data_IF_593790988506
#
_entry.id   IF_593790988506
#
_cell.length_a   1.000
_cell.length_b   1.000
_cell.length_c   1.000
_cell.angle_alpha   90.00
_cell.angle_beta   90.00
_cell.angle_gamma   90.00
#
_symmetry.space_group_name_H-M   'P 1'
#
loop_
_entity.id
_entity.type
_entity.pdbx_description
1 polymer ?
#
# COMPACT_ATOMS: atom_id res chain seq x y z
N UNK A 1 38.49 -48.79 20.25
CA UNK A 1 37.18 -47.96 20.70
C UNK A 1 36.87 -47.59 19.20
N UNK A 2 35.44 -47.55 18.63
CA UNK A 2 34.41 -47.61 18.06
C UNK A 2 33.99 -46.52 18.56
N UNK A 3 33.90 -44.82 17.58
CA UNK A 3 33.18 -44.10 17.86
C UNK A 3 32.89 -43.27 16.32
N UNK A 4 32.19 -43.14 15.23
CA UNK A 4 31.78 -41.94 14.23
C UNK A 4 31.42 -40.54 15.28
N UNK A 5 31.11 -39.86 14.16
CA UNK A 5 29.97 -38.48 14.25
C UNK A 5 30.55 -37.06 13.37
N UNK A 6 29.59 -37.00 12.07
CA UNK A 6 29.43 -35.99 11.34
C UNK A 6 28.97 -34.80 12.03
N UNK A 7 29.37 -33.25 11.89
CA UNK A 7 28.51 -32.38 11.92
C UNK A 7 29.15 -31.62 10.48
N UNK A 8 27.53 -31.46 9.72
CA UNK A 8 27.55 -30.89 8.47
C UNK A 8 27.79 -29.80 8.58
N UNK A 9 28.43 -29.28 7.29
CA UNK A 9 28.18 -27.26 6.89
C UNK A 9 27.00 -26.78 6.82
N UNK A 10 26.24 -25.51 7.45
CA UNK A 10 25.46 -25.10 7.55
C UNK A 10 25.61 -24.30 6.43
N UNK A 11 24.80 -24.25 5.10
CA UNK A 11 24.98 -23.52 4.27
C UNK A 11 23.50 -23.09 4.12
N UNK A 12 24.13 -21.43 4.72
CA UNK A 12 22.93 -20.06 4.66
C UNK A 12 23.03 -20.04 2.96
N UNK A 13 22.33 -20.41 1.75
CA UNK A 13 21.89 -19.90 0.70
C UNK A 13 20.51 -18.42 1.00
N UNK A 14 21.34 -17.28 1.26
CA UNK A 14 21.08 -16.39 1.07
C UNK A 14 20.52 -15.69 -0.53
N UNK A 15 19.69 -16.38 -1.00
CA UNK A 15 18.60 -16.21 -2.41
C UNK A 15 18.19 -14.87 -2.01
N UNK A 16 18.83 -14.19 -2.59
CA UNK A 16 18.71 -12.70 -3.09
C UNK A 16 17.18 -13.09 -3.95
N UNK A 17 15.98 -13.20 -3.35
CA UNK A 17 14.57 -12.67 -4.05
C UNK A 17 14.65 -11.97 -4.99
N UNK A 18 14.67 -11.37 -5.86
CA UNK A 18 14.76 -10.30 -7.07
C UNK A 18 13.15 -9.34 -6.70
N UNK A 19 13.00 -8.49 -6.36
CA UNK A 19 11.42 -8.09 -6.08
C UNK A 19 11.24 -7.82 -7.08
N UNK A 20 10.03 -8.91 -7.46
CA UNK A 20 9.28 -8.37 -8.78
C UNK A 20 8.00 -7.40 -8.42
N UNK A 21 7.30 -6.53 -9.53
CA UNK A 21 5.94 -6.32 -9.41
C UNK A 21 5.12 -6.63 -9.97
N UNK A 22 4.07 -7.39 -9.18
CA UNK A 22 3.23 -7.99 -9.27
C UNK A 22 2.11 -7.64 -10.12
N UNK A 23 1.95 -5.97 -9.36
CA UNK A 23 0.83 -5.46 -10.01
C UNK A 23 1.20 -3.54 -9.89
N UNK A 24 0.43 -2.87 -10.63
CA UNK A 24 0.69 -1.40 -10.78
C UNK A 24 -0.07 -0.65 -11.44
N UNK A 25 -0.23 0.99 -10.97
CA UNK A 25 -0.93 1.83 -11.66
C UNK A 25 -0.11 2.78 -11.45
N UNK A 26 0.29 3.28 -12.76
CA UNK A 26 0.74 5.02 -12.97
C UNK A 26 0.40 5.92 -13.33
N UNK A 27 -1.09 5.49 -13.87
CA UNK A 27 -2.00 6.60 -14.32
C UNK A 27 -1.99 7.36 -15.37
N UNK A 28 -0.85 7.40 -15.95
CA UNK A 28 0.23 7.91 -17.22
C UNK A 28 -0.69 7.77 -18.50
N UNK A 29 -1.93 7.44 -18.49
CA UNK A 29 -3.04 7.31 -19.43
C UNK A 29 -4.04 7.78 -19.36
N UNK A 30 -4.27 8.24 -17.71
CA UNK A 30 -5.16 9.11 -17.43
C UNK A 30 -6.69 7.97 -17.82
N UNK A 31 -5.74 6.66 -17.20
CA UNK A 31 -6.87 5.97 -16.84
C UNK A 31 -7.13 4.82 -15.79
N UNK A 32 -7.56 4.22 -15.03
CA UNK A 32 -7.64 3.42 -13.85
C UNK A 32 -7.08 1.83 -14.56
N UNK A 33 -6.90 1.83 -15.58
CA UNK A 33 -6.33 0.59 -16.04
C UNK A 33 -4.50 -0.11 -15.15
N UNK A 34 -4.03 -1.00 -14.96
CA UNK A 34 -2.82 -1.62 -14.65
C UNK A 34 -1.98 -0.99 -16.09
N UNK A 35 -1.25 -0.60 -15.50
CA UNK A 35 0.43 -0.98 -16.45
C UNK A 35 1.22 -1.91 -16.37
N UNK A 36 1.29 -2.59 -14.93
CA UNK A 36 1.56 -3.59 -14.81
C UNK A 36 1.24 -4.58 -14.04
N UNK A 37 0.83 -6.36 -14.78
CA UNK A 37 0.13 -7.32 -14.15
C UNK A 37 -1.27 -6.81 -14.33
N UNK A 38 -2.18 -7.91 -13.24
CA UNK A 38 -3.49 -7.83 -13.35
C UNK A 38 -4.29 -7.27 -11.74
N UNK A 39 -5.11 -6.55 -12.18
CA UNK A 39 -5.92 -6.13 -10.96
C UNK A 39 -6.52 -4.94 -11.43
N UNK A 40 -7.95 -4.48 -10.52
CA UNK A 40 -9.04 -3.68 -10.31
C UNK A 40 -8.84 -2.43 -9.07
N UNK A 41 -9.13 -1.15 -9.96
CA UNK A 41 -9.08 0.08 -9.00
C UNK A 41 -10.42 0.39 -8.89
N UNK A 42 -11.19 0.80 -7.75
CA UNK A 42 -12.33 1.65 -7.53
C UNK A 42 -12.16 2.40 -6.67
N UNK A 43 -13.64 2.93 -6.80
CA UNK A 43 -13.68 4.08 -5.79
C UNK A 43 -14.40 3.85 -4.69
N UNK A 44 -14.58 4.07 -3.70
CA UNK A 44 -15.83 3.83 -2.66
C UNK A 44 -15.95 5.18 -1.67
N UNK A 45 -17.32 5.00 -1.20
CA UNK A 45 -17.68 5.51 0.06
C UNK A 45 -18.06 7.29 -0.87
N UNK A 46 -18.72 6.80 -2.07
CA UNK A 46 -18.90 8.63 -3.07
C UNK A 46 -17.78 9.16 -3.49
N UNK A 47 -16.43 8.77 -3.18
CA UNK A 47 -15.59 9.39 -3.41
C UNK A 47 -15.71 9.76 -5.41
N UNK A 48 -15.41 11.42 -6.05
CA UNK A 48 -15.39 11.24 -7.13
C UNK A 48 -13.69 11.30 -8.00
N UNK A 49 -13.39 11.28 -9.10
CA UNK A 49 -12.14 11.00 -9.35
C UNK A 49 -11.84 11.87 -10.79
N UNK A 50 -10.50 12.19 -11.05
CA UNK A 50 -9.85 13.37 -12.33
C UNK A 50 -8.40 12.99 -12.27
N UNK A 51 -7.88 13.25 -13.18
CA UNK A 51 -6.29 12.80 -13.82
C UNK A 51 -6.00 14.62 -13.54
N UNK A 52 -4.42 14.52 -12.56
CA UNK A 52 -3.97 15.35 -12.67
C UNK A 52 -2.54 15.41 -12.61
N UNK A 53 -1.72 16.46 -13.02
CA UNK A 53 -0.13 16.12 -12.49
C UNK A 53 0.10 15.56 -11.24
N UNK A 54 0.46 14.64 -10.98
CA UNK A 54 1.57 12.95 -10.65
C UNK A 54 2.58 13.79 -10.07
N UNK A 55 3.33 12.70 -9.31
CA UNK A 55 5.06 12.57 -9.31
C UNK A 55 5.69 12.50 -10.30
N UNK A 56 7.03 13.64 -10.45
CA UNK A 56 7.88 13.71 -11.41
C UNK A 56 7.47 13.50 -12.45
N UNK A 57 6.64 14.46 -13.00
CA UNK A 57 5.66 14.67 -14.23
C UNK A 57 5.38 13.64 -14.60
N UNK A 58 4.71 12.75 -14.37
CA UNK A 58 3.85 11.58 -14.50
C UNK A 58 2.16 12.00 -14.59
N UNK A 59 1.25 11.32 -14.61
CA UNK A 59 -0.14 11.54 -13.80
C UNK A 59 -0.43 10.86 -12.93
N UNK A 60 -1.60 11.41 -11.93
CA UNK A 60 -1.55 10.58 -11.02
C UNK A 60 -3.59 10.78 -10.66
N UNK A 61 -3.78 9.87 -10.11
CA UNK A 61 -5.81 9.46 -9.88
C UNK A 61 -5.93 10.69 -8.90
N UNK A 62 -6.39 11.85 -9.51
CA UNK A 62 -6.76 12.84 -7.95
C UNK A 62 -8.54 12.38 -7.98
N UNK A 63 -8.16 11.91 -6.09
CA UNK A 63 -9.64 11.64 -6.10
C UNK A 63 -10.34 12.90 -5.05
N UNK A 64 -11.58 13.14 -5.21
CA UNK A 64 -12.05 14.55 -4.39
C UNK A 64 -13.44 13.41 -3.73
N UNK A 65 -14.31 14.69 -2.64
CA UNK A 65 -15.58 14.60 -2.43
C UNK A 65 -15.88 13.11 -0.99
N UNK A 66 -14.83 13.15 -0.49
CA UNK A 66 -14.48 12.72 1.02
C UNK A 66 -15.01 12.94 1.95
N UNK A 67 -16.07 12.53 2.43
CA UNK A 67 -16.41 12.86 4.00
C UNK A 67 -16.31 14.26 4.74
N UNK A 68 -17.06 14.95 5.19
CA UNK A 68 -16.21 16.11 5.95
C UNK A 68 -15.57 15.47 7.36
N UNK A 69 -14.66 16.54 7.88
CA UNK A 69 -13.94 16.40 8.82
C UNK A 69 -15.04 15.94 9.75
N UNK A 70 -14.36 14.58 10.76
CA UNK A 70 -15.59 14.41 11.95
C UNK A 70 -17.09 13.42 11.54
N UNK A 71 -17.28 12.84 10.50
CA UNK A 71 -18.43 12.17 9.88
C UNK A 71 -17.56 11.03 9.15
N UNK A 72 -18.29 10.04 9.08
CA UNK A 72 -17.91 8.70 8.58
C UNK A 72 -16.24 8.72 8.11
N UNK A 73 -15.02 8.77 9.00
CA UNK A 73 -14.40 8.24 8.88
C UNK A 73 -13.46 7.28 8.40
N UNK A 74 -12.52 6.82 7.75
CA UNK A 74 -12.62 5.59 7.04
C UNK A 74 -13.29 4.99 6.38
N UNK A 75 -14.27 5.26 5.77
CA UNK A 75 -15.40 4.46 5.09
C UNK A 75 -15.08 5.28 3.46
N UNK A 76 -14.59 5.91 3.40
CA UNK A 76 -14.05 6.96 1.72
C UNK A 76 -12.72 6.50 1.08
N UNK A 77 -12.60 6.49 -0.05
CA UNK A 77 -11.46 6.79 -0.35
C UNK A 77 -11.12 5.57 -2.10
N UNK A 78 -9.85 4.68 -1.70
CA UNK A 78 -9.53 4.28 -3.38
C UNK A 78 -9.09 2.39 -2.68
N UNK A 79 -9.76 2.22 -3.55
CA UNK A 79 -9.13 0.39 -3.65
C UNK A 79 -8.67 -0.36 -4.77
N UNK A 80 -7.80 -1.23 -4.35
CA UNK A 80 -6.96 -1.72 -5.40
C UNK A 80 -7.38 -3.41 -5.37
N UNK A 81 -7.46 -3.92 -5.93
CA UNK A 81 -8.00 -5.91 -5.99
C UNK A 81 -6.60 -6.16 -6.88
N UNK A 82 -5.50 -7.09 -6.28
CA UNK A 82 -4.83 -7.72 -6.80
C UNK A 82 -4.05 -8.95 -6.24
N UNK A 83 -4.39 -10.06 -7.28
CA UNK A 83 -3.75 -11.28 -7.10
C UNK A 83 -2.50 -11.56 -6.37
N UNK A 84 -2.09 -11.98 -5.36
CA UNK A 84 -0.99 -12.50 -4.75
C UNK A 84 -0.92 -14.00 -4.86
N UNK A 85 -1.73 -14.61 -5.70
CA UNK A 85 -1.52 -16.04 -6.01
C UNK A 85 0.05 -16.36 -6.37
N UNK A 86 0.49 -17.44 -5.69
CA UNK A 86 2.23 -17.83 -6.38
C UNK A 86 3.27 -16.61 -5.84
N UNK A 87 2.87 -15.45 -4.76
CA UNK A 87 3.77 -14.82 -4.12
C UNK A 87 3.72 -14.30 -2.68
N UNK A 88 5.10 -14.18 -2.41
CA UNK A 88 4.73 -14.17 -0.78
C UNK A 88 6.45 -12.95 -0.49
N UNK A 89 5.97 -12.15 0.73
CA UNK A 89 7.13 -11.71 1.36
C UNK A 89 6.35 -9.87 0.49
N UNK A 90 5.24 -9.53 0.88
CA UNK A 90 4.31 -8.83 0.23
C UNK A 90 4.64 -7.31 0.47
N UNK A 91 4.89 -6.22 -0.23
CA UNK A 91 5.60 -5.10 0.22
C UNK A 91 4.65 -4.08 -0.92
N UNK A 92 3.78 -3.00 -0.54
CA UNK A 92 3.35 -2.23 -1.86
C UNK A 92 3.69 -1.39 -0.75
N UNK A 93 3.89 -0.24 -2.35
CA UNK A 93 4.04 1.13 -1.99
C UNK A 93 3.43 2.37 -2.99
N UNK A 94 3.46 3.41 -2.46
CA UNK A 94 2.84 4.18 -3.63
C UNK A 94 3.24 5.99 -3.14
N UNK A 95 3.19 6.87 -4.11
CA UNK A 95 3.34 8.22 -3.83
C UNK A 95 1.79 9.09 -3.93
N UNK A 96 1.97 10.02 -2.59
CA UNK A 96 0.12 10.73 -2.86
C UNK A 96 0.66 11.60 -1.82
N UNK A 97 -0.37 12.91 -3.00
CA UNK A 97 -0.18 14.36 -2.09
C UNK A 97 -1.62 14.61 -2.04
N UNK A 98 -1.64 15.28 -1.11
CA UNK A 98 -3.07 15.98 -0.51
C UNK A 98 -2.97 17.15 -0.35
N UNK A 99 -4.16 17.79 -0.68
CA UNK A 99 -4.26 19.13 -0.30
C UNK A 99 -4.61 19.67 0.85
N UNK A 100 -4.61 20.94 0.95
CA UNK A 100 -4.81 22.00 2.27
C UNK A 100 -6.04 21.29 3.05
N UNK A 101 -7.14 21.03 2.45
CA UNK A 101 -8.57 20.78 2.65
C UNK A 101 -8.70 19.01 3.16
N UNK A 102 -7.50 18.35 2.68
CA UNK A 102 -7.66 17.02 3.12
C UNK A 102 -7.52 16.72 4.09
N UNK A 103 -8.08 15.37 5.13
CA UNK A 103 -7.73 14.53 6.25
C UNK A 103 -6.24 14.52 6.42
N UNK A 104 -5.89 15.11 7.33
CA UNK A 104 -4.22 14.96 8.15
C UNK A 104 -4.10 13.18 8.15
N UNK A 105 -5.18 12.57 8.25
CA UNK A 105 -4.28 10.98 7.90
C UNK A 105 -5.40 10.04 7.33
N UNK A 106 -4.63 9.15 6.90
CA UNK A 106 -5.16 7.89 6.07
C UNK A 106 -4.75 6.71 6.63
N UNK A 107 -5.55 6.03 6.49
CA UNK A 107 -5.54 4.23 6.94
C UNK A 107 -5.34 3.50 5.90
N UNK A 108 -4.61 2.42 5.66
CA UNK A 108 -4.42 1.63 4.51
C UNK A 108 -5.01 0.37 5.30
N UNK A 109 -6.41 -0.13 4.63
CA UNK A 109 -7.28 -1.76 5.15
C UNK A 109 -6.58 -2.67 3.80
N UNK A 110 -6.59 -3.48 4.50
CA UNK A 110 -6.40 -5.22 3.76
C UNK A 110 -7.47 -5.72 3.85
N UNK A 111 -7.81 -6.64 2.78
CA UNK A 111 -8.45 -7.87 3.11
C UNK A 111 -7.82 -9.54 2.50
N UNK A 112 -8.15 -9.95 3.14
CA UNK A 112 -7.47 -11.77 2.58
C UNK A 112 -8.69 -12.77 2.20
N UNK A 113 -10.16 -12.04 2.38
CA UNK A 113 -11.38 -12.66 1.85
C UNK A 113 -12.34 -12.42 1.05
N UNK A 114 -11.93 -10.65 0.19
CA UNK A 114 -12.55 -9.86 0.22
C UNK A 114 -13.85 -9.09 0.73
N UNK A 115 -14.49 -9.16 1.61
CA UNK A 115 -15.05 -8.80 2.07
C UNK A 115 -14.83 -8.17 3.49
N UNK A 116 -14.11 -8.87 4.17
CA UNK A 116 -13.80 -8.45 5.43
C UNK A 116 -12.29 -7.44 5.56
N UNK A 117 -12.62 -6.04 6.24
CA UNK A 117 -11.55 -5.04 5.69
C UNK A 117 -10.97 -4.87 7.48
N UNK A 118 -9.63 -5.13 6.81
CA UNK A 118 -8.66 -5.04 8.47
C UNK A 118 -7.82 -4.04 8.45
N UNK A 119 -7.66 -2.92 9.24
CA UNK A 119 -6.75 -1.66 9.67
C UNK A 119 -5.03 -2.25 9.35
N UNK A 120 -4.41 -2.17 8.40
CA UNK A 120 -2.74 -1.98 8.45
C UNK A 120 -2.60 -0.95 9.74
N UNK A 121 -1.80 -1.57 10.91
CA UNK A 121 -1.42 -0.81 12.12
C UNK A 121 0.14 -0.26 11.99
N UNK A 122 0.34 1.24 11.15
CA UNK A 122 1.06 1.05 10.31
C UNK A 122 2.29 1.95 11.45
N UNK A 123 3.31 1.86 11.46
CA UNK A 123 4.83 1.69 12.65
C UNK A 123 5.79 2.08 11.43
N UNK A 124 6.72 2.55 12.37
CA UNK A 124 8.41 2.86 11.78
C UNK A 124 9.09 1.21 11.62
N UNK A 125 8.43 0.29 12.07
CA UNK A 125 8.98 -0.73 11.59
C UNK A 125 8.42 -1.81 10.42
N UNK A 126 6.94 -1.44 10.09
CA UNK A 126 6.15 -2.26 9.44
C UNK A 126 6.05 -0.90 7.73
N UNK A 127 6.43 0.17 7.89
CA UNK A 127 5.82 1.40 6.89
C UNK A 127 6.85 2.40 6.61
N UNK A 128 6.73 3.26 5.76
CA UNK A 128 7.52 4.29 5.45
C UNK A 128 6.57 5.38 5.28
N UNK A 129 6.54 6.64 5.83
CA UNK A 129 6.24 7.79 5.70
C UNK A 129 6.80 8.89 5.62
N UNK A 130 7.39 9.54 3.98
CA UNK A 130 8.75 10.37 3.96
C UNK A 130 7.37 11.28 3.01
N UNK A 131 8.43 12.58 3.83
CA UNK A 131 7.98 13.79 2.79
C UNK A 131 9.46 14.66 2.57
N UNK A 132 9.62 14.40 1.18
CA UNK A 132 11.11 15.69 0.49
C UNK A 132 12.43 14.55 1.49
N UNK A 133 12.35 13.21 1.66
CA UNK A 133 13.25 13.03 2.45
C UNK A 133 13.36 12.91 4.35
N UNK A 134 12.48 13.55 4.58
CA UNK A 134 11.86 13.25 6.17
C UNK A 134 10.92 12.64 6.18
N UNK A 135 11.09 11.59 7.41
CA UNK A 135 9.69 11.44 8.17
C UNK A 135 8.73 11.88 8.75
N UNK A 136 7.69 11.83 8.47
CA UNK A 136 6.33 12.26 8.22
C UNK A 136 5.17 11.43 9.78
N UNK A 137 5.76 10.24 9.85
CA UNK A 137 5.47 9.64 10.95
C UNK A 137 3.81 8.48 10.86
N UNK A 138 3.37 8.45 11.79
CA UNK A 138 2.36 7.50 12.09
C UNK A 138 1.94 7.82 13.47
N UNK A 139 0.38 7.77 13.20
CA UNK A 139 -0.55 7.58 14.23
C UNK A 139 -1.62 6.92 14.48
N UNK A 140 -1.51 6.13 15.64
CA UNK A 140 -2.54 5.17 15.42
C UNK A 140 -2.46 3.84 14.70
N UNK A 141 -1.32 3.83 13.86
CA UNK A 141 -1.49 3.26 12.92
C UNK A 141 -1.70 3.77 11.83
N UNK A 142 -2.02 5.23 11.63
CA UNK A 142 -2.41 5.88 10.09
C UNK A 142 -1.08 7.07 9.99
N UNK A 143 -1.18 6.86 8.64
CA UNK A 143 -0.01 7.73 8.17
C UNK A 143 -0.22 9.16 8.30
N UNK A 144 1.04 9.86 8.53
CA UNK A 144 0.05 11.36 8.72
C UNK A 144 0.34 12.46 7.40
N UNK A 145 -0.65 13.22 7.19
CA UNK A 145 -0.76 13.84 6.11
C UNK A 145 -0.73 15.05 6.40
N UNK A 146 -0.32 15.86 7.13
CA UNK A 146 0.03 17.08 8.11
C UNK A 146 0.48 18.37 6.78
N UNK A 147 1.51 17.87 5.88
CA UNK A 147 2.45 18.90 4.81
C UNK A 147 1.26 18.49 3.78
N UNK A 148 0.22 19.98 3.70
CA UNK A 148 -0.63 19.91 2.43
C UNK A 148 0.24 20.50 1.63
N UNK A 149 -0.43 20.06 0.07
CA UNK A 149 0.63 20.18 -1.09
C UNK A 149 2.09 19.43 -1.43
N UNK A 150 2.61 18.72 0.05
CA UNK A 150 3.74 17.84 -0.35
C UNK A 150 3.38 16.76 -0.77
N UNK A 151 4.26 15.89 -2.01
CA UNK A 151 4.25 14.76 -1.94
C UNK A 151 4.85 13.60 -0.83
N UNK A 152 4.17 12.65 -0.72
CA UNK A 152 4.76 11.63 0.32
C UNK A 152 4.75 10.62 -0.25
N UNK A 153 5.91 9.90 -0.02
CA UNK A 153 6.85 8.15 -0.07
C UNK A 153 6.51 7.47 0.82
N UNK A 154 5.54 6.15 0.53
CA UNK A 154 5.16 5.68 1.44
C UNK A 154 5.00 4.10 0.91
N UNK A 155 4.96 3.29 2.18
CA UNK A 155 5.25 1.69 2.16
C UNK A 155 4.15 1.23 3.16
N UNK A 156 3.63 -0.19 2.92
CA UNK A 156 3.44 -1.01 4.01
C UNK A 156 4.25 -2.49 4.04
N UNK A 157 4.37 -2.80 4.59
CA UNK A 157 5.49 -4.05 5.03
C UNK A 157 4.43 -4.96 5.03
N UNK A 158 3.25 -6.33 4.44
CA UNK A 158 2.74 -6.92 4.42
C UNK A 158 3.24 -8.37 4.32
N UNK A 159 4.07 -8.47 4.54
CA UNK A 159 5.30 -9.89 4.65
C UNK A 159 4.80 -10.48 6.27
N UNK A 160 4.78 -11.63 6.09
CA UNK A 160 4.30 -12.20 7.76
C UNK A 160 2.58 -12.42 7.99
N UNK A 161 1.90 -11.51 7.23
CA UNK A 161 0.43 -11.24 7.59
C UNK A 161 -0.20 -12.24 6.97
N UNK A 162 -0.46 -13.48 8.25
CA UNK A 162 -1.13 -14.28 7.65
C UNK A 162 -2.69 -13.94 6.54
N UNK A 163 -2.19 -15.14 5.22
CA UNK A 163 -3.87 -14.39 4.23
C UNK A 163 -3.24 -13.93 3.23
N UNK A 164 -2.04 -13.23 3.42
CA UNK A 164 -1.40 -11.90 2.29
C UNK A 164 -1.40 -12.73 1.27
N UNK A 165 -0.13 -13.75 1.83
CA UNK A 165 0.54 -14.40 0.58
C UNK A 165 -0.54 -15.89 -0.32
N UNK A 166 0.39 -15.74 -1.33
CA UNK A 166 -0.59 -16.85 -1.99
C UNK A 166 -2.38 -16.78 -2.34
N UNK A 167 -2.77 -15.25 -2.39
CA UNK A 167 -4.23 -15.04 -2.45
C UNK A 167 -4.76 -14.65 -3.73
N UNK A 168 -5.61 -15.32 -4.32
CA UNK A 168 -6.48 -14.85 -5.14
C UNK A 168 -7.34 -13.46 -4.89
N UNK A 169 -8.08 -13.37 -3.67
CA UNK A 169 -8.74 -12.49 -3.44
C UNK A 169 -8.29 -11.67 -2.18
N UNK A 170 -6.90 -11.28 -2.31
CA UNK A 170 -6.73 -10.26 -1.46
C UNK A 170 -6.34 -8.85 -2.43
N UNK A 171 -7.14 -7.81 -0.99
CA UNK A 171 -6.80 -6.22 -1.66
C UNK A 171 -6.67 -5.60 -0.56
N UNK A 172 -6.96 -4.36 -1.42
CA UNK A 172 -5.91 -3.01 0.03
C UNK A 172 -6.75 -1.32 -0.43
N UNK A 173 -7.26 -1.13 0.06
CA UNK A 173 -7.80 0.38 0.09
C UNK A 173 -7.22 0.93 1.14
N UNK A 174 -6.78 2.80 0.45
CA UNK A 174 -6.74 3.77 1.44
C UNK A 174 -7.77 5.02 1.63
N UNK A 175 -7.66 5.15 3.04
CA UNK A 175 -9.25 5.87 3.74
C UNK A 175 -8.61 6.64 4.11
N UNK A 176 -9.52 7.94 4.09
CA UNK A 176 -9.51 9.06 5.44
C UNK A 176 -10.64 8.97 6.44
#
# INVERSE_FOLDING_TARGET
>A
MLSLVMSGGLLFSSGVQAQVIITQWNFDNSDSLTSVGNGAAYLIGGVGASYATGFNAGKAWNTNNYPEQGNASGTAGVQFNVSTEGFSGLTISWDQRASNTAANRIRLQYTVNATDWINFEADETNATNTSGGNNAGFDNGRYITDAGSAWFQRSADLAGIAGVSNNMNFAIRLVT
#
